data_IF_344967562560
#
_entry.id   IF_344967562560
#
_cell.length_a   1.000
_cell.length_b   1.000
_cell.length_c   1.000
_cell.angle_alpha   90.00
_cell.angle_beta   90.00
_cell.angle_gamma   90.00
#
_symmetry.space_group_name_H-M   'P 1'
#
loop_
_entity.id
_entity.type
_entity.pdbx_description
1 polymer ?
#
# COMPACT_ATOMS: atom_id res chain seq x y z
N UNK A 1 -16.21 -8.73 11.67
CA UNK A 1 -15.66 -8.50 10.59
C UNK A 1 -15.32 -7.03 9.82
N UNK A 2 -14.02 -7.03 10.19
CA UNK A 2 -13.19 -6.01 10.40
C UNK A 2 -13.65 -4.42 9.94
N UNK A 3 -13.38 -3.51 10.58
CA UNK A 3 -13.55 -2.19 10.12
C UNK A 3 -12.42 -1.21 10.42
N UNK A 4 -11.43 -2.18 9.91
CA UNK A 4 -10.11 -1.27 9.70
C UNK A 4 -10.77 0.01 8.76
N UNK A 5 -10.54 1.13 8.85
CA UNK A 5 -11.07 2.18 8.40
C UNK A 5 -10.39 2.08 6.88
N UNK A 6 -11.04 2.61 6.12
CA UNK A 6 -10.60 2.50 4.65
C UNK A 6 -9.81 2.80 4.05
N UNK A 7 -8.17 2.02 3.96
CA UNK A 7 -6.60 2.77 3.91
C UNK A 7 -6.79 4.33 3.00
N UNK A 8 -6.51 5.17 3.45
CA UNK A 8 -6.02 6.42 3.23
C UNK A 8 -4.74 6.17 1.55
N UNK A 9 -5.93 6.29 0.28
CA UNK A 9 -5.24 6.10 -0.78
C UNK A 9 -4.24 7.12 -1.16
N UNK A 10 -2.52 7.02 -1.37
CA UNK A 10 -1.67 8.02 -1.65
C UNK A 10 -2.32 8.38 -3.31
N UNK A 11 -2.10 9.43 -3.41
CA UNK A 11 -2.08 9.72 -4.75
C UNK A 11 -0.75 10.59 -5.35
N UNK A 12 -0.52 10.08 -6.32
CA UNK A 12 0.62 10.52 -6.95
C UNK A 12 0.25 11.36 -7.95
N UNK A 13 0.96 12.87 -7.96
CA UNK A 13 0.19 13.90 -9.01
C UNK A 13 1.45 13.97 -10.16
N UNK A 14 1.17 14.71 -11.20
CA UNK A 14 2.13 14.80 -11.45
C UNK A 14 2.50 16.50 -11.74
N UNK A 15 3.79 17.13 -12.17
CA UNK A 15 4.09 18.16 -12.47
C UNK A 15 3.02 19.06 -13.22
N UNK A 16 2.12 18.24 -13.71
CA UNK A 16 0.76 19.04 -14.32
C UNK A 16 -0.34 19.32 -13.51
N UNK A 17 -0.28 18.78 -12.21
CA UNK A 17 -1.30 19.06 -10.86
C UNK A 17 -2.68 17.68 -11.57
N UNK A 18 -2.30 16.75 -12.61
CA UNK A 18 -2.88 15.46 -12.56
C UNK A 18 -2.72 14.54 -11.64
N UNK A 19 -3.19 13.43 -11.36
CA UNK A 19 -2.96 12.67 -10.39
C UNK A 19 -2.67 11.42 -11.31
N UNK A 20 -1.60 10.99 -11.59
CA UNK A 20 -0.91 9.99 -12.14
C UNK A 20 -1.39 8.49 -11.86
N UNK A 21 -1.49 8.22 -10.83
CA UNK A 21 -1.98 6.95 -10.00
C UNK A 21 -2.10 7.15 -8.83
N UNK A 22 -3.18 6.67 -8.02
CA UNK A 22 -3.12 6.01 -6.26
C UNK A 22 -2.82 5.02 -6.15
N UNK A 23 -2.68 5.14 -5.36
CA UNK A 23 -1.87 3.60 -4.24
C UNK A 23 -2.02 3.69 -2.96
N UNK A 24 -2.06 2.52 -2.31
CA UNK A 24 -2.17 2.27 -1.13
C UNK A 24 -1.36 0.77 -0.38
N UNK A 25 -0.99 0.25 0.48
CA UNK A 25 -0.39 -0.72 1.19
C UNK A 25 -0.88 -1.32 2.53
N UNK A 26 -0.89 -2.37 2.65
CA UNK A 26 -1.22 -2.96 3.82
C UNK A 26 0.11 -4.13 3.97
N UNK A 27 -0.16 -4.82 5.50
CA UNK A 27 1.03 -6.09 4.97
C UNK A 27 1.65 -6.92 4.37
N UNK A 28 0.28 -7.22 3.93
CA UNK A 28 0.71 -8.26 2.81
C UNK A 28 0.70 -7.80 1.56
N UNK A 29 -0.29 -6.93 0.75
CA UNK A 29 0.01 -6.70 -0.36
C UNK A 29 -0.40 -4.80 -0.89
N UNK A 30 -0.24 -4.46 -2.09
CA UNK A 30 -0.15 -3.43 -2.62
C UNK A 30 -0.83 -3.11 -3.58
N UNK A 31 -1.54 -2.17 -3.43
CA UNK A 31 -3.11 -1.69 -4.41
C UNK A 31 -2.78 -0.03 -5.05
N UNK A 32 -2.69 -0.87 -6.47
CA UNK A 32 -2.18 0.71 -7.30
C UNK A 32 -3.69 0.88 -8.22
N UNK A 33 -4.00 1.99 -8.20
CA UNK A 33 -4.98 2.70 -8.57
C UNK A 33 -4.68 3.36 -10.17
N UNK A 34 -5.21 3.05 -11.40
CA UNK A 34 -4.64 3.77 -12.25
C UNK A 34 -5.93 4.51 -13.10
N UNK A 35 -5.84 5.37 -13.58
CA UNK A 35 -7.29 5.42 -14.43
C UNK A 35 -6.77 5.37 -15.92
N UNK A 36 -7.68 3.99 -16.22
CA UNK A 36 -7.67 3.48 -17.59
C UNK A 36 -8.31 4.37 -18.89
N UNK A 37 -7.26 4.56 -19.97
CA UNK A 37 -8.09 5.24 -21.40
C UNK A 37 -9.66 5.00 -21.67
N UNK A 38 -10.45 6.34 -22.06
CA UNK A 38 -11.41 6.09 -21.75
C UNK A 38 -12.24 5.38 -22.73
N UNK A 39 -13.21 4.58 -22.42
CA UNK A 39 -13.50 3.20 -23.42
C UNK A 39 -12.61 1.98 -23.67
N UNK A 40 -11.42 1.96 -22.85
CA UNK A 40 -10.81 1.02 -22.44
C UNK A 40 -11.59 -0.26 -21.69
N UNK A 41 -11.57 -1.17 -22.27
CA UNK A 41 -12.21 -2.59 -21.60
C UNK A 41 -11.57 -3.53 -21.23
N UNK A 42 -11.26 -4.57 -20.15
CA UNK A 42 -10.35 -5.20 -19.74
C UNK A 42 -9.40 -5.79 -20.64
N UNK A 43 -10.30 -6.39 -21.98
CA UNK A 43 -9.95 -7.01 -23.20
C UNK A 43 -8.76 -6.79 -24.06
N UNK A 44 -8.84 -5.28 -23.92
CA UNK A 44 -7.85 -3.86 -24.63
C UNK A 44 -6.76 -4.09 -23.95
N UNK A 45 -6.83 -4.54 -22.33
CA UNK A 45 -5.82 -3.94 -21.72
C UNK A 45 -4.76 -5.12 -21.83
N UNK A 46 -3.43 -4.92 -21.73
CA UNK A 46 -2.17 -5.91 -21.76
C UNK A 46 -1.89 -5.51 -20.44
N UNK A 47 -1.52 -6.40 -19.16
CA UNK A 47 -1.63 -5.71 -17.92
C UNK A 47 0.02 -7.32 -18.01
N UNK A 48 0.86 -7.38 -17.45
CA UNK A 48 2.09 -7.76 -17.23
C UNK A 48 2.82 -7.72 -15.82
N UNK A 49 1.82 -8.58 -15.08
CA UNK A 49 2.70 -8.49 -13.41
C UNK A 49 3.80 -9.21 -13.32
N UNK A 50 4.75 -8.75 -13.20
CA UNK A 50 6.27 -9.23 -12.82
C UNK A 50 6.64 -9.19 -11.32
N UNK A 51 7.81 -10.02 -10.62
CA UNK A 51 8.19 -10.21 -9.51
C UNK A 51 8.60 -8.76 -9.28
N UNK A 52 9.45 -8.24 -10.08
CA UNK A 52 9.91 -6.96 -9.46
C UNK A 52 9.65 -5.53 -10.36
N UNK A 53 8.74 -6.13 -11.51
CA UNK A 53 8.39 -4.99 -12.42
C UNK A 53 6.50 -5.50 -12.73
N UNK A 54 5.88 -4.12 -12.89
CA UNK A 54 4.82 -3.78 -13.36
C UNK A 54 4.71 -2.81 -14.60
N UNK A 55 3.92 -3.95 -15.85
CA UNK A 55 3.85 -3.38 -16.66
C UNK A 55 2.25 -3.44 -17.02
N UNK A 56 1.74 -2.08 -17.92
CA UNK A 56 0.32 -1.44 -17.97
C UNK A 56 0.27 -1.15 -19.78
N UNK A 57 -0.69 -1.35 -20.25
CA UNK A 57 -0.58 -1.48 -21.49
C UNK A 57 -1.79 -1.40 -22.00
N UNK A 58 -2.39 -0.94 -23.31
CA UNK A 58 -3.43 -1.38 -24.06
C UNK A 58 -3.12 -2.23 -25.38
N UNK A 59 -3.36 -3.56 -25.54
CA UNK A 59 -3.07 -4.13 -26.72
C UNK A 59 -3.46 -3.56 -27.96
N UNK A 60 -2.05 -3.41 -28.66
CA UNK A 60 -1.52 -2.87 -30.28
C UNK A 60 -0.57 -1.73 -30.00
N UNK A 61 -0.80 -0.85 -28.83
CA UNK A 61 -0.17 0.44 -28.21
C UNK A 61 1.12 0.04 -27.59
N UNK A 62 2.19 1.06 -27.58
CA UNK A 62 2.80 0.90 -26.66
C UNK A 62 2.55 0.99 -25.08
N UNK A 63 3.25 0.27 -24.34
CA UNK A 63 3.05 0.23 -22.51
C UNK A 63 2.44 1.44 -22.25
N UNK A 64 1.88 2.20 -21.56
CA UNK A 64 1.67 3.51 -21.31
C UNK A 64 2.20 3.52 -19.92
N UNK A 65 2.41 2.43 -19.13
CA UNK A 65 3.15 2.49 -17.74
C UNK A 65 3.60 1.36 -17.64
N UNK A 66 5.16 1.34 -17.14
CA UNK A 66 6.54 0.36 -17.35
C UNK A 66 7.32 1.04 -16.50
N UNK A 67 6.82 0.55 -15.10
CA UNK A 67 8.20 0.29 -13.85
C UNK A 67 8.31 -0.96 -13.06
N UNK A 68 9.60 -0.52 -12.82
CA UNK A 68 10.16 -1.28 -11.40
C UNK A 68 9.57 -0.93 -10.12
N UNK A 69 9.12 -2.22 -9.13
CA UNK A 69 8.76 -2.40 -8.01
C UNK A 69 9.69 -1.89 -6.89
N UNK A 70 9.40 -1.54 -5.77
CA UNK A 70 9.65 -1.21 -5.03
C UNK A 70 10.91 -2.41 -4.42
N UNK A 71 9.90 -3.19 -4.24
CA UNK A 71 10.60 -4.75 -3.83
C UNK A 71 9.86 -6.04 -4.64
N UNK A 72 10.21 -7.02 -4.18
CA UNK A 72 9.82 -8.40 -4.78
C UNK A 72 8.50 -8.48 -4.50
N UNK A 73 7.45 -8.86 -5.73
CA UNK A 73 6.13 -9.51 -5.32
C UNK A 73 6.14 -10.92 -5.55
N UNK A 74 5.07 -11.30 -5.46
CA UNK A 74 4.43 -12.71 -6.11
C UNK A 74 3.66 -12.63 -7.01
N UNK A 75 4.05 -12.57 -8.52
CA UNK A 75 3.60 -11.97 -9.50
C UNK A 75 1.82 -12.95 -9.69
N UNK A 76 2.63 -14.54 -9.48
CA UNK A 76 1.58 -15.72 -9.08
C UNK A 76 0.18 -15.24 -8.32
N UNK A 77 0.46 -14.58 -7.35
CA UNK A 77 -0.51 -13.99 -6.28
C UNK A 77 -1.05 -12.70 -6.78
N UNK A 78 -0.33 -11.81 -7.48
CA UNK A 78 -0.81 -10.69 -7.82
C UNK A 78 -1.90 -10.85 -9.02
N UNK A 79 -2.60 -10.12 -8.68
CA UNK A 79 -4.04 -9.95 -9.88
C UNK A 79 -4.18 -7.92 -10.19
N UNK A 80 -5.38 -8.02 -11.92
CA UNK A 80 -5.35 -6.59 -12.00
C UNK A 80 -7.09 -6.79 -12.00
N UNK A 81 -7.56 -6.07 -11.66
CA UNK A 81 -9.04 -5.83 -12.03
C UNK A 81 -9.99 -4.09 -12.83
N UNK A 82 -10.12 -4.00 -13.53
CA UNK A 82 -10.73 -2.88 -14.16
C UNK A 82 -12.42 -2.73 -13.83
N UNK A 83 -12.56 -1.46 -13.46
CA UNK A 83 -14.01 -1.25 -12.34
C UNK A 83 -14.30 0.09 -12.88
N UNK A 84 -15.01 0.63 -13.62
CA UNK A 84 -15.76 2.00 -13.97
C UNK A 84 -14.64 2.60 -14.70
N UNK A 85 -13.55 1.91 -15.20
CA UNK A 85 -12.51 2.78 -16.14
C UNK A 85 -11.47 3.22 -14.95
N UNK A 86 -11.23 2.42 -13.84
CA UNK A 86 -10.09 2.71 -13.33
C UNK A 86 -9.79 1.41 -13.22
N UNK A 87 -8.38 1.21 -13.06
CA UNK A 87 -7.06 -0.06 -12.89
C UNK A 87 -7.07 -0.27 -12.03
N UNK A 88 -7.42 -1.50 -11.02
CA UNK A 88 -6.74 -1.53 -9.51
C UNK A 88 -6.02 -2.93 -9.77
N UNK A 89 -4.68 -2.59 -9.33
CA UNK A 89 -3.42 -3.79 -9.69
C UNK A 89 -3.17 -3.89 -8.30
N UNK A 90 -3.42 -5.58 -7.73
CA UNK A 90 -3.20 -6.03 -6.32
C UNK A 90 -2.13 -6.93 -6.52
N UNK A 91 -0.90 -5.84 -6.32
CA UNK A 91 0.38 -6.97 -5.81
C UNK A 91 1.17 -7.64 -4.41
N UNK A 92 0.71 -8.48 -4.79
CA UNK A 92 0.84 -9.39 -3.41
C UNK A 92 2.46 -9.20 -2.55
N UNK A 93 2.79 -8.75 -1.44
CA UNK A 93 4.41 -8.51 -1.44
C UNK A 93 4.98 -9.89 -1.25
N UNK A 94 5.91 -10.46 -1.26
CA UNK A 94 6.94 -11.34 -1.37
C UNK A 94 7.49 -11.05 0.46
N UNK A 95 7.56 -10.44 0.51
CA UNK A 95 7.82 -10.02 2.09
C UNK A 95 7.13 -9.66 2.55
N UNK A 96 6.05 -10.42 4.00
CA UNK A 96 4.97 -9.53 4.62
C UNK A 96 5.32 -8.64 5.61
N UNK A 97 5.05 -7.46 5.46
CA UNK A 97 5.09 -6.45 6.95
C UNK A 97 6.30 -5.46 6.15
N UNK A 98 6.98 -5.83 4.92
CA UNK A 98 7.88 -4.88 4.04
C UNK A 98 7.09 -3.42 4.11
N UNK A 99 7.44 -2.32 4.63
CA UNK A 99 6.90 -0.90 4.60
C UNK A 99 7.54 -0.26 3.22
N UNK A 100 6.54 -0.25 1.74
CA UNK A 100 7.47 0.31 0.75
C UNK A 100 6.57 1.65 0.55
N UNK A 101 8.16 2.35 0.68
CA UNK A 101 7.35 3.98 0.22
C UNK A 101 7.09 4.24 -0.83
N UNK A 102 6.98 3.36 -2.11
CA UNK A 102 6.32 3.95 -3.33
C UNK A 102 5.88 2.53 -3.84
N UNK A 103 4.83 2.52 -4.83
CA UNK A 103 4.70 1.32 -5.40
C UNK A 103 5.97 1.53 -6.68
N UNK A 104 6.28 2.00 -6.84
CA UNK A 104 7.48 1.85 -7.87
C UNK A 104 9.03 2.25 -7.28
N UNK A 105 10.06 1.91 -8.08
CA UNK A 105 11.44 2.51 -7.36
C UNK A 105 11.71 3.77 -8.05
N UNK A 106 10.94 4.31 -9.08
CA UNK A 106 11.14 5.32 -9.68
C UNK A 106 10.62 6.67 -9.20
N UNK A 107 9.61 6.53 -8.36
CA UNK A 107 8.91 7.52 -7.33
C UNK A 107 9.32 7.54 -5.84
N UNK A 108 10.21 6.40 -5.16
CA UNK A 108 10.92 6.82 -4.45
C UNK A 108 10.80 7.96 -3.14
N UNK A 109 11.54 8.46 -4.53
CA UNK A 109 12.32 9.84 -3.99
C UNK A 109 11.42 11.11 -3.74
N UNK A 110 9.47 10.94 -4.33
CA UNK A 110 8.71 11.88 -4.24
C UNK A 110 8.26 11.97 -3.22
N UNK A 111 7.88 11.09 -2.67
CA UNK A 111 7.38 10.63 -0.94
C UNK A 111 7.52 11.92 0.25
N UNK A 112 7.02 12.07 0.33
CA UNK A 112 7.12 12.87 1.62
C UNK A 112 7.45 12.15 2.95
N UNK A 113 8.09 12.55 3.53
CA UNK A 113 8.88 11.82 4.69
C UNK A 113 7.83 11.98 5.86
N UNK A 114 6.73 12.33 6.36
CA UNK A 114 5.86 12.27 6.57
C UNK A 114 4.60 11.57 6.43
N UNK A 115 4.23 11.23 5.10
CA UNK A 115 3.83 10.35 4.69
C UNK A 115 4.19 8.89 4.94
N UNK A 116 5.56 9.22 4.49
CA UNK A 116 6.36 7.72 4.59
C UNK A 116 6.10 7.17 6.27
N UNK A 117 6.04 8.04 7.20
CA UNK A 117 6.05 7.88 8.67
C UNK A 117 4.58 7.21 9.16
N UNK A 118 3.49 8.17 8.45
CA UNK A 118 2.27 7.41 8.25
C UNK A 118 2.00 6.16 8.16
N UNK A 119 2.41 6.05 7.07
CA UNK A 119 2.30 4.98 6.65
C UNK A 119 2.80 3.67 7.02
N UNK A 120 4.38 4.18 7.87
CA UNK A 120 4.97 2.97 8.26
C UNK A 120 3.99 3.06 10.18
N UNK A 121 3.21 4.00 10.78
CA UNK A 121 2.96 3.54 11.71
C UNK A 121 1.29 2.98 11.62
N UNK A 122 0.91 2.90 10.55
CA UNK A 122 -0.24 2.20 10.46
C UNK A 122 0.06 0.80 10.04
N UNK A 123 1.27 0.66 9.53
CA UNK A 123 1.42 -0.83 8.94
C UNK A 123 1.92 -1.45 10.24
N UNK A 124 2.98 -0.79 11.10
CA UNK A 124 3.04 -1.54 12.60
C UNK A 124 1.75 -1.63 13.54
N UNK A 125 0.59 -0.90 13.61
CA UNK A 125 -0.13 -0.55 14.59
C UNK A 125 -1.00 -2.09 13.88
N UNK A 126 -1.24 -2.91 12.44
CA UNK A 126 -2.21 -3.32 12.23
C UNK A 126 -1.25 -4.77 12.30
N UNK A 127 -0.15 -4.78 12.32
CA UNK A 127 1.14 -5.84 12.84
C UNK A 127 1.01 -6.10 14.15
N UNK A 128 0.97 -5.32 15.30
CA UNK A 128 0.57 -5.40 16.30
C UNK A 128 -0.89 -5.49 16.89
N UNK A 129 -1.94 -5.18 16.24
CA UNK A 129 -3.20 -5.50 16.51
C UNK A 129 -3.44 -7.18 15.98
N UNK A 130 -2.77 -7.69 14.92
CA UNK A 130 -2.69 -8.89 14.23
C UNK A 130 -1.79 -9.97 15.31
N UNK A 131 -0.58 -9.32 16.51
CA UNK A 131 -0.38 -10.02 17.57
C UNK A 131 -0.96 -10.33 18.53
N UNK A 132 -1.69 -8.87 19.09
CA UNK A 132 -2.68 -8.99 20.20
C UNK A 132 -3.98 -8.74 19.87
N UNK A 133 -5.08 -9.65 19.87
CA UNK A 133 -5.79 -9.94 19.64
C UNK A 133 -6.82 -9.35 20.25
N UNK A 134 -6.79 -8.41 21.15
CA UNK A 134 -7.62 -8.33 22.12
C UNK A 134 -7.54 -7.01 22.92
N UNK A 135 -6.40 -6.16 22.15
CA UNK A 135 -6.51 -4.59 22.82
C UNK A 135 -6.86 -3.68 21.85
N UNK A 136 -7.59 -2.60 22.25
CA UNK A 136 -8.52 -1.96 21.48
C UNK A 136 -7.44 0.03 21.04
N UNK A 137 -6.91 -0.20 19.84
CA UNK A 137 -6.37 1.16 19.63
C UNK A 137 -6.58 1.89 18.63
N UNK A 138 -7.49 2.19 18.07
CA UNK A 138 -8.72 2.53 17.08
C UNK A 138 -8.48 4.05 17.82
N UNK A 139 -7.68 4.60 18.96
CA UNK A 139 -7.83 5.81 19.13
C UNK A 139 -5.94 6.27 19.78
N UNK A 140 -5.10 5.24 19.79
CA UNK A 140 -3.55 5.65 19.72
C UNK A 140 -2.75 6.66 18.93
N UNK A 141 -2.58 7.70 19.25
CA UNK A 141 -1.85 8.87 18.50
C UNK A 141 -0.61 8.57 18.75
N UNK A 142 0.44 8.13 17.73
CA UNK A 142 2.04 8.12 18.27
C UNK A 142 2.39 9.62 18.70
N UNK A 143 2.29 9.53 19.82
CA UNK A 143 2.62 11.12 20.17
C UNK A 143 4.23 11.16 20.72
N UNK A 144 5.24 10.83 19.73
CA UNK A 144 6.56 11.09 19.75
C UNK A 144 7.12 10.50 21.07
N UNK A 145 6.73 9.85 22.14
CA UNK A 145 7.44 9.29 23.33
C UNK A 145 7.86 7.94 23.07
N UNK A 146 9.16 7.27 22.98
CA UNK A 146 9.90 6.27 23.06
C UNK A 146 8.28 4.84 23.41
N UNK A 147 8.76 3.81 22.52
CA UNK A 147 8.02 2.77 22.33
C UNK A 147 8.03 2.01 24.01
N UNK A 148 7.46 2.32 25.33
CA UNK A 148 7.41 2.17 26.32
C UNK A 148 7.22 0.52 26.35
N UNK A 149 8.04 -0.19 26.71
CA UNK A 149 9.06 -1.11 26.59
C UNK A 149 7.58 -2.50 27.38
N UNK A 150 7.07 -3.09 27.13
CA UNK A 150 5.96 -3.41 27.66
C UNK A 150 5.95 -4.31 28.61
N UNK A 151 7.03 -4.54 29.36
CA UNK A 151 7.28 -5.26 30.48
C UNK A 151 7.19 -4.13 31.88
N UNK A 152 6.74 -3.35 31.78
CA UNK A 152 6.14 -1.78 32.34
C UNK A 152 4.55 -2.01 32.76
N UNK A 153 3.48 -2.84 32.27
CA UNK A 153 2.60 -2.66 32.23
C UNK A 153 1.94 -3.57 33.48
N UNK A 154 2.42 -4.80 33.85
CA UNK A 154 2.29 -6.03 34.82
C UNK A 154 2.86 -5.60 36.05
N UNK A 155 2.77 -4.70 36.48
CA UNK A 155 3.41 -4.49 37.47
C UNK A 155 2.53 -3.87 38.69
N UNK A 156 1.58 -3.22 38.95
CA UNK A 156 0.64 -2.76 39.85
C UNK A 156 -0.96 -3.24 40.13
N UNK A 157 -0.45 -4.54 40.66
CA UNK A 157 -1.89 -4.74 42.20
C UNK A 157 -1.30 -5.24 43.02
N UNK A 158 -2.08 -4.82 43.84
CA UNK A 158 -1.98 -4.40 45.31
C UNK A 158 -1.41 -3.86 45.96
N UNK A 159 -1.66 -2.68 46.89
CA UNK A 159 -3.05 -3.11 48.05
C UNK A 159 -2.59 -2.85 49.10
N UNK A 160 -2.22 -1.73 49.91
CA UNK A 160 -1.49 -1.86 50.96
C UNK A 160 -1.47 -0.45 51.83
#
# INVERSE_FOLDING_TARGET
>A
MDRLAPPARRAHVLACGRVAYEWEQTLDAVSVYVRAPPGARGRDLDVALEPTRARVGVKGNAPYMEHELWARVKASESTWTLADGELALTLVKATRGEAWRSPFAAHGDASDAKEDERDKQRLMLERFQAENPGFDFSDASFNGQTVPDASTFMGGCGGG
#
